data_IF_537693001911
#
_entry.id   IF_537693001911
#
_cell.length_a   1.000
_cell.length_b   1.000
_cell.length_c   1.000
_cell.angle_alpha   90.00
_cell.angle_beta   90.00
_cell.angle_gamma   90.00
#
_symmetry.space_group_name_H-M   'P 1'
#
loop_
_entity.id
_entity.type
_entity.pdbx_description
1 polymer ?
#
# COMPACT_ATOMS: atom_id res chain seq x y z
N UNK A 1 -16.90 10.02 70.52
CA UNK A 1 -17.96 10.05 69.26
C UNK A 1 -17.51 10.43 67.57
N UNK A 2 -16.08 10.93 67.73
CA UNK A 2 -16.10 11.66 66.62
C UNK A 2 -14.13 10.74 65.84
N UNK A 3 -13.76 9.94 66.75
CA UNK A 3 -12.69 9.34 65.93
C UNK A 3 -12.47 8.30 65.40
N UNK A 4 -14.07 7.02 65.14
CA UNK A 4 -13.90 6.37 64.80
C UNK A 4 -14.67 5.79 63.12
N UNK A 5 -15.10 7.28 63.13
CA UNK A 5 -15.39 7.61 61.54
C UNK A 5 -14.54 7.71 60.25
N UNK A 6 -13.25 8.30 60.63
CA UNK A 6 -11.96 8.26 60.00
C UNK A 6 -11.43 7.09 59.61
N UNK A 7 -11.48 6.25 60.03
CA UNK A 7 -10.62 5.05 59.84
C UNK A 7 -11.15 3.95 58.83
N UNK A 8 -12.32 4.34 58.72
CA UNK A 8 -13.44 3.01 57.73
C UNK A 8 -13.16 3.76 56.17
N UNK A 9 -12.61 5.23 56.09
CA UNK A 9 -12.52 5.94 54.79
C UNK A 9 -10.95 5.86 54.49
N UNK A 10 -10.10 4.92 55.06
CA UNK A 10 -8.36 5.10 54.65
C UNK A 10 -8.31 3.61 54.28
N UNK A 11 -8.73 2.62 54.65
CA UNK A 11 -8.57 1.57 54.48
C UNK A 11 -8.74 0.30 53.41
N UNK A 12 -9.62 1.13 52.17
CA UNK A 12 -10.51 0.74 51.07
C UNK A 12 -9.33 0.74 49.78
N UNK A 13 -8.32 1.81 49.97
CA UNK A 13 -7.44 2.04 48.87
C UNK A 13 -6.40 1.61 48.57
N UNK A 14 -5.90 0.71 49.21
CA UNK A 14 -4.84 -0.18 49.04
C UNK A 14 -4.54 -1.23 49.07
N UNK A 15 -5.50 -1.82 48.05
CA UNK A 15 -5.00 -3.07 47.66
C UNK A 15 -5.59 -3.65 46.25
N UNK A 16 -5.02 -2.92 45.16
CA UNK A 16 -4.10 -3.75 43.72
C UNK A 16 -3.78 -3.21 43.31
N UNK A 17 -2.44 -4.01 43.64
CA UNK A 17 -1.60 -3.18 42.17
C UNK A 17 -1.02 -5.43 41.89
N UNK A 18 -1.11 -5.61 40.22
CA UNK A 18 -0.49 -6.06 39.74
C UNK A 18 -0.23 -4.98 38.11
N UNK A 19 0.88 -5.57 37.71
CA UNK A 19 1.19 -5.49 36.37
C UNK A 19 0.12 -4.81 34.89
N UNK A 20 0.50 -3.89 34.63
CA UNK A 20 0.07 -3.36 32.98
C UNK A 20 1.17 -2.83 32.25
N UNK A 21 2.23 -2.92 32.37
CA UNK A 21 3.08 -2.89 31.14
C UNK A 21 2.63 -2.42 29.71
N UNK A 22 2.90 -1.23 29.01
CA UNK A 22 3.03 -1.30 27.81
C UNK A 22 1.50 -2.01 26.92
N UNK A 23 0.66 -0.33 26.67
CA UNK A 23 -0.31 -0.55 25.58
C UNK A 23 -0.53 0.81 25.42
N UNK A 24 0.32 1.67 24.87
CA UNK A 24 0.14 2.95 24.73
C UNK A 24 0.63 3.69 23.68
N UNK A 25 0.36 3.35 22.38
CA UNK A 25 1.46 3.64 21.02
C UNK A 25 -0.11 3.67 19.86
N UNK A 26 -1.07 3.60 20.17
CA UNK A 26 -2.04 4.30 19.16
C UNK A 26 -2.57 5.60 18.93
N UNK A 27 -1.04 6.48 18.75
CA UNK A 27 -1.33 7.56 18.31
C UNK A 27 -2.30 7.74 17.21
N UNK A 28 -2.86 7.87 17.06
CA UNK A 28 -4.12 7.89 15.60
C UNK A 28 -3.95 8.89 14.78
N UNK A 29 -3.81 8.90 13.73
CA UNK A 29 -3.55 9.87 13.16
C UNK A 29 -4.96 10.78 12.86
N UNK A 30 -5.03 11.73 13.77
CA UNK A 30 -6.27 12.49 13.54
C UNK A 30 -6.04 13.26 12.24
N UNK A 31 -6.46 12.64 10.88
CA UNK A 31 -7.24 13.39 9.65
C UNK A 31 -8.11 13.73 9.84
N UNK A 32 -8.29 15.20 10.78
CA UNK A 32 -8.98 15.93 10.13
C UNK A 32 -8.69 16.86 9.09
N UNK A 33 -9.04 16.21 8.02
CA UNK A 33 -8.80 17.85 6.71
C UNK A 33 -10.07 18.14 5.61
N UNK A 34 -11.12 18.34 6.25
CA UNK A 34 -12.06 18.78 5.21
C UNK A 34 -11.66 19.43 3.97
N UNK A 35 -12.33 18.52 2.83
CA UNK A 35 -12.11 19.25 1.17
C UNK A 35 -12.13 17.73 0.42
N UNK A 36 -13.32 17.53 -0.10
CA UNK A 36 -13.52 16.82 -1.31
C UNK A 36 -13.07 15.51 -0.78
N UNK A 37 -13.67 14.69 0.24
CA UNK A 37 -13.67 13.00 0.54
C UNK A 37 -13.48 12.04 -0.46
N UNK A 38 -12.06 11.89 -0.90
CA UNK A 38 -11.77 11.50 -2.10
C UNK A 38 -12.41 9.31 -1.72
N UNK A 39 -12.03 9.33 -0.46
CA UNK A 39 -12.99 8.34 0.54
C UNK A 39 -14.52 8.50 0.30
N UNK A 40 -14.99 9.20 0.35
CA UNK A 40 -16.46 9.57 0.10
C UNK A 40 -17.04 9.49 -1.20
N UNK A 41 -16.27 9.45 -2.07
CA UNK A 41 -16.20 8.65 -3.89
C UNK A 41 -16.00 7.64 -3.95
N UNK A 42 -15.12 7.49 -2.92
CA UNK A 42 -14.81 5.39 -2.41
C UNK A 42 -15.96 4.80 -2.20
N UNK A 43 -16.33 5.40 -1.17
CA UNK A 43 -17.57 4.57 -0.32
C UNK A 43 -19.22 4.52 -0.91
N UNK A 44 -19.20 5.76 -1.80
CA UNK A 44 -20.23 5.97 -2.66
C UNK A 44 -20.54 4.72 -3.91
N UNK A 45 -19.09 4.78 -4.61
CA UNK A 45 -19.40 3.89 -5.45
C UNK A 45 -19.28 2.31 -5.12
N UNK A 46 -19.13 2.32 -4.05
CA UNK A 46 -18.63 0.73 -3.38
C UNK A 46 -20.27 0.37 -2.63
N UNK A 47 -21.11 1.36 -2.20
CA UNK A 47 -22.39 1.40 -2.27
C UNK A 47 -23.01 1.42 -3.10
N UNK A 48 -23.14 1.62 -4.45
CA UNK A 48 -23.88 1.69 -5.80
C UNK A 48 -23.81 0.19 -5.85
N UNK A 49 -22.23 -0.49 -6.33
CA UNK A 49 -22.63 -1.49 -6.46
C UNK A 49 -22.20 -2.99 -5.69
N UNK A 50 -22.86 -2.20 -4.28
CA UNK A 50 -23.17 -3.53 -3.25
C UNK A 50 -24.86 -3.64 -3.44
N UNK A 51 -25.57 -2.55 -3.50
CA UNK A 51 -27.04 -2.05 -3.85
C UNK A 51 -27.48 -2.85 -4.94
N UNK A 52 -26.56 -3.66 -6.19
CA UNK A 52 -26.91 -4.57 -6.72
C UNK A 52 -26.98 -5.98 -6.57
N UNK A 53 -27.02 -6.14 -5.05
CA UNK A 53 -27.40 -7.38 -3.98
C UNK A 53 -26.05 -7.99 -4.16
N UNK A 54 -24.74 -7.58 -4.30
CA UNK A 54 -23.71 -8.40 -4.68
C UNK A 54 -23.30 -8.29 -3.26
N UNK A 55 -22.45 -9.60 -2.23
CA UNK A 55 -22.37 -9.60 -1.20
C UNK A 55 -20.86 -8.68 -1.09
N UNK A 56 -20.54 -8.04 -0.07
CA UNK A 56 -18.99 -7.51 -0.04
C UNK A 56 -17.60 -8.41 -0.51
N UNK A 57 -17.71 -9.09 -0.09
CA UNK A 57 -16.18 -10.13 -1.04
C UNK A 57 -16.36 -10.44 -2.14
N UNK A 58 -17.61 -10.24 -2.96
CA UNK A 58 -17.59 -9.87 -4.49
C UNK A 58 -17.35 -8.80 -4.94
N UNK A 59 -17.94 -7.62 -4.87
CA UNK A 59 -17.65 -5.96 -4.10
C UNK A 59 -16.69 -5.56 -4.94
N UNK A 60 -15.78 -5.73 -3.99
CA UNK A 60 -14.09 -5.94 -4.04
C UNK A 60 -13.16 -5.88 -5.01
N UNK A 61 -13.34 -7.17 -5.65
CA UNK A 61 -12.71 -7.85 -6.57
C UNK A 61 -13.29 -6.79 -7.80
N UNK A 62 -14.77 -7.31 -7.77
CA UNK A 62 -15.39 -6.59 -8.96
C UNK A 62 -15.16 -4.92 -9.17
N UNK A 63 -14.97 -3.90 -8.12
CA UNK A 63 -15.02 -2.84 -8.27
C UNK A 63 -13.50 -2.88 -8.58
N UNK A 64 -12.25 -3.83 -8.21
CA UNK A 64 -11.01 -3.63 -8.48
C UNK A 64 -10.65 -3.82 -9.64
N UNK A 65 -11.51 -4.72 -10.48
CA UNK A 65 -11.31 -5.23 -12.01
C UNK A 65 -11.97 -4.12 -13.20
N UNK A 66 -13.06 -3.31 -12.20
CA UNK A 66 -13.42 -2.31 -13.63
C UNK A 66 -12.58 -0.96 -13.44
N UNK A 67 -11.75 -0.66 -12.46
CA UNK A 67 -10.90 0.64 -12.24
C UNK A 67 -9.41 -0.29 -12.50
N UNK A 68 -8.82 -1.61 -12.55
CA UNK A 68 -7.86 -2.11 -13.12
C UNK A 68 -8.37 -1.83 -14.65
N UNK A 69 -9.39 -2.27 -15.63
CA UNK A 69 -9.61 -2.30 -16.71
C UNK A 69 -9.48 -0.69 -17.28
N UNK A 70 -10.40 0.48 -16.82
CA UNK A 70 -9.95 1.61 -17.14
C UNK A 70 -8.73 2.13 -17.04
N UNK A 71 -7.75 1.85 -15.98
CA UNK A 71 -6.21 2.02 -16.11
C UNK A 71 -5.56 1.08 -17.07
N UNK A 72 -5.74 -0.13 -17.46
CA UNK A 72 -5.09 -0.85 -18.59
C UNK A 72 -4.68 -0.14 -19.30
N UNK A 73 -4.82 0.64 -20.68
CA UNK A 73 -4.06 1.44 -21.45
C UNK A 73 -2.96 2.21 -20.77
N UNK A 74 -2.69 2.64 -19.45
CA UNK A 74 -1.96 3.62 -18.93
C UNK A 74 -0.40 2.37 -18.59
N UNK A 75 -1.59 1.53 -18.10
CA UNK A 75 -0.62 0.40 -17.90
C UNK A 75 0.29 -0.37 -19.18
N UNK A 76 -0.06 -0.55 -19.94
CA UNK A 76 0.29 -1.03 -21.23
C UNK A 76 1.63 0.21 -21.49
N UNK A 77 1.28 1.64 -21.61
CA UNK A 77 2.18 2.85 -21.53
C UNK A 77 3.35 2.89 -21.13
N UNK A 78 3.28 2.70 -19.70
CA UNK A 78 4.01 2.58 -18.60
C UNK A 78 5.10 0.96 -19.15
N UNK A 79 4.49 -0.07 -19.06
CA UNK A 79 5.19 -1.22 -19.43
C UNK A 79 5.96 -0.93 -20.77
N UNK A 80 5.61 -0.53 -22.10
CA UNK A 80 6.51 -0.26 -23.51
C UNK A 80 7.54 0.66 -22.78
N UNK A 81 7.72 1.81 -21.66
CA UNK A 81 8.52 2.77 -21.25
C UNK A 81 9.57 1.95 -20.35
N UNK A 82 9.28 0.63 -19.82
CA UNK A 82 10.11 0.28 -19.12
C UNK A 82 10.79 -0.96 -19.49
N UNK A 83 10.28 -1.53 -20.64
CA UNK A 83 10.98 -2.45 -21.79
C UNK A 83 12.32 -1.29 -22.77
N UNK A 84 12.06 -0.17 -22.76
CA UNK A 84 12.94 0.46 -23.43
C UNK A 84 14.32 0.99 -22.87
N UNK A 85 13.73 1.09 -21.44
CA UNK A 85 14.54 1.36 -20.15
C UNK A 85 15.68 0.31 -20.16
N UNK A 86 15.25 -1.08 -20.01
CA UNK A 86 15.99 -2.44 -19.74
C UNK A 86 16.85 -3.31 -21.13
N UNK A 87 16.29 -2.43 -22.21
CA UNK A 87 17.12 -2.38 -23.09
C UNK A 87 18.71 -1.47 -23.26
N UNK A 88 18.61 -0.45 -22.75
CA UNK A 88 19.83 0.55 -22.32
C UNK A 88 20.50 0.11 -20.90
N UNK A 89 19.66 -0.41 -20.24
CA UNK A 89 20.32 -0.89 -18.99
C UNK A 89 21.87 -1.66 -18.96
N UNK A 90 22.20 -2.41 -19.51
CA UNK A 90 23.48 -2.71 -20.32
C UNK A 90 23.65 -1.76 -20.66
N UNK A 91 23.77 -1.39 -21.46
CA UNK A 91 24.63 0.11 -22.04
C UNK A 91 25.59 0.87 -21.15
N UNK A 92 24.39 0.62 -20.38
CA UNK A 92 24.86 2.12 -19.18
C UNK A 92 25.99 1.57 -18.13
N UNK A 93 25.69 -0.21 -17.63
CA UNK A 93 26.66 -0.73 -16.67
C UNK A 93 27.50 -0.99 -17.74
N UNK A 94 27.89 -1.38 -18.68
CA UNK A 94 28.82 -1.34 -19.69
C UNK A 94 29.96 -0.03 -19.31
N UNK A 95 29.20 0.60 -19.84
CA UNK A 95 29.88 2.27 -20.27
C UNK A 95 30.39 2.49 -18.32
N UNK A 96 29.71 1.89 -17.23
CA UNK A 96 29.77 2.61 -15.83
C UNK A 96 31.30 1.30 -15.24
N UNK A 97 30.61 0.09 -15.81
CA UNK A 97 32.55 -0.74 -15.57
C UNK A 97 33.61 -0.25 -15.91
N UNK A 98 33.93 0.19 -17.38
CA UNK A 98 34.96 0.53 -17.93
C UNK A 98 35.49 1.76 -17.49
N UNK A 99 34.32 3.07 -16.86
CA UNK A 99 34.69 4.16 -16.48
C UNK A 99 35.49 4.18 -15.13
N UNK A 100 34.75 3.03 -14.30
CA UNK A 100 35.65 3.04 -13.10
C UNK A 100 36.95 2.50 -12.95
N UNK A 101 36.86 1.76 -14.17
CA UNK A 101 38.38 1.11 -14.31
C UNK A 101 39.24 1.51 -14.74
N UNK A 102 39.36 2.61 -15.47
CA UNK A 102 40.12 3.80 -16.29
C UNK A 102 40.11 4.64 -15.42
N UNK A 103 39.17 5.58 -14.73
CA UNK A 103 39.32 6.88 -14.40
C UNK A 103 39.15 6.83 -12.97
N UNK A 104 38.98 5.78 -12.31
CA UNK A 104 38.36 5.53 -10.46
C UNK A 104 36.86 6.16 -10.60
N UNK A 105 36.15 6.29 -9.44
CA UNK A 105 34.82 6.68 -9.04
C UNK A 105 34.48 7.99 -9.48
N UNK A 106 34.36 8.48 -10.42
CA UNK A 106 33.89 9.81 -10.63
C UNK A 106 32.44 9.86 -11.07
N UNK A 107 31.80 10.23 -9.88
CA UNK A 107 30.20 10.18 -9.77
C UNK A 107 29.57 10.98 -10.30
N UNK A 108 30.34 12.15 -10.90
CA UNK A 108 29.73 13.40 -11.31
C UNK A 108 29.61 13.35 -13.04
N UNK A 109 30.99 12.58 -13.40
CA UNK A 109 30.90 12.45 -15.09
C UNK A 109 29.81 11.23 -15.29
N UNK A 110 29.96 10.23 -14.27
CA UNK A 110 29.12 8.80 -14.57
C UNK A 110 27.20 9.23 -14.73
N UNK A 111 26.92 10.63 -13.62
CA UNK A 111 25.95 11.19 -14.21
C UNK A 111 25.32 11.99 -15.26
N UNK A 112 26.49 12.25 -15.36
CA UNK A 112 26.31 13.24 -16.63
C UNK A 112 26.16 12.50 -17.94
N UNK A 113 26.70 11.33 -18.26
CA UNK A 113 27.01 10.83 -19.78
C UNK A 113 25.35 9.66 -19.44
N UNK A 114 25.08 9.33 -17.62
CA UNK A 114 23.87 8.95 -17.68
C UNK A 114 22.69 9.46 -18.17
N UNK A 115 22.87 10.54 -18.30
CA UNK A 115 21.75 11.86 -18.18
C UNK A 115 21.54 11.93 -19.87
N UNK A 116 22.80 12.14 -20.44
CA UNK A 116 23.12 11.90 -22.14
C UNK A 116 22.39 10.83 -22.95
N UNK A 117 22.88 9.82 -22.01
CA UNK A 117 22.13 8.67 -22.58
C UNK A 117 20.46 8.33 -22.49
N UNK A 118 20.05 8.54 -21.48
CA UNK A 118 18.38 9.30 -21.26
C UNK A 118 17.95 10.09 -21.95
N UNK A 119 18.72 11.00 -22.22
CA UNK A 119 18.27 12.07 -23.63
C UNK A 119 18.52 11.38 -25.25
N UNK A 120 19.05 11.07 -25.26
CA UNK A 120 19.25 10.45 -26.41
C UNK A 120 18.76 9.27 -26.75
N UNK A 121 18.00 8.43 -26.16
CA UNK A 121 17.42 7.41 -26.25
C UNK A 121 15.84 7.84 -25.60
N UNK A 122 15.39 9.35 -25.40
CA UNK A 122 14.43 9.38 -24.93
C UNK A 122 13.78 8.93 -24.02
N UNK A 123 14.58 8.34 -22.67
CA UNK A 123 13.86 7.23 -22.32
C UNK A 123 14.32 7.46 -20.79
N UNK A 124 13.44 8.31 -19.99
CA UNK A 124 13.47 8.33 -18.51
C UNK A 124 12.90 7.73 -17.53
N UNK A 125 13.62 6.84 -16.37
CA UNK A 125 13.58 6.45 -15.43
C UNK A 125 12.17 6.67 -14.30
N UNK A 126 12.07 7.67 -14.43
CA UNK A 126 10.39 7.90 -13.76
C UNK A 126 9.28 7.70 -14.42
N UNK A 127 9.30 7.48 -15.90
CA UNK A 127 8.15 6.98 -16.65
C UNK A 127 7.57 5.75 -16.33
N UNK A 128 8.34 4.90 -15.64
CA UNK A 128 7.68 3.86 -14.83
C UNK A 128 7.02 3.55 -13.77
N UNK A 129 7.47 4.83 -12.99
CA UNK A 129 6.98 5.30 -11.55
C UNK A 129 5.12 5.76 -11.22
N UNK A 130 5.07 6.18 -12.49
CA UNK A 130 3.27 6.69 -12.48
C UNK A 130 2.63 5.89 -12.16
N UNK A 131 2.64 4.12 -11.99
CA UNK A 131 1.60 3.61 -11.66
C UNK A 131 1.67 3.41 -9.91
N UNK A 132 2.57 2.76 -9.52
CA UNK A 132 3.12 2.99 -8.46
C UNK A 132 2.63 4.37 -7.47
N UNK A 133 2.89 5.30 -7.66
CA UNK A 133 2.31 6.89 -7.69
C UNK A 133 1.19 7.30 -7.62
N UNK A 134 0.27 6.84 -8.52
CA UNK A 134 -0.91 6.85 -8.37
C UNK A 134 -1.69 5.42 -7.76
N UNK A 135 -1.07 4.17 -8.10
CA UNK A 135 -1.59 2.79 -7.35
C UNK A 135 -1.57 3.08 -5.05
N UNK A 136 -0.31 3.77 -4.73
CA UNK A 136 -0.58 4.21 -3.29
C UNK A 136 -1.30 4.75 -2.84
N UNK A 137 -1.79 5.63 -3.32
CA UNK A 137 -2.80 6.54 -2.98
C UNK A 137 -4.24 6.35 -2.58
N UNK A 138 -4.69 5.40 -3.84
CA UNK A 138 -6.32 4.42 -4.28
C UNK A 138 -6.12 3.53 -3.25
N UNK A 139 -4.49 2.60 -3.07
CA UNK A 139 -5.03 1.25 -1.67
C UNK A 139 -5.43 2.09 -0.80
N UNK A 140 -4.65 3.56 0.01
CA UNK A 140 -5.19 3.82 1.40
C UNK A 140 -6.57 4.52 1.43
N UNK A 141 -6.88 4.68 0.29
CA UNK A 141 -8.43 5.85 0.39
C UNK A 141 -9.60 4.08 -0.10
N UNK A 142 -9.25 3.49 -0.85
CA UNK A 142 -10.14 2.03 -0.42
C UNK A 142 -10.16 1.12 0.34
N UNK A 143 -8.71 1.25 1.53
CA UNK A 143 -8.75 0.51 2.82
C UNK A 143 -9.79 1.41 3.86
N UNK A 144 -9.36 2.94 3.79
CA UNK A 144 -10.34 3.25 4.42
C UNK A 144 -11.62 3.55 4.66
N UNK A 145 -12.26 3.02 3.12
CA UNK A 145 -13.24 3.58 2.83
C UNK A 145 -14.37 1.99 3.17
N UNK A 146 -13.39 0.76 3.05
CA UNK A 146 -13.54 -0.67 3.54
C UNK A 146 -14.31 -0.47 4.91
N UNK A 147 -13.06 -0.07 5.64
CA UNK A 147 -12.92 -0.70 7.34
C UNK A 147 -14.34 0.06 7.73
N UNK A 148 -14.91 1.02 6.98
CA UNK A 148 -16.16 2.09 7.47
C UNK A 148 -17.37 1.29 7.18
N UNK A 149 -17.64 0.07 6.20
CA UNK A 149 -18.74 -0.51 5.47
C UNK A 149 -18.44 -1.95 5.99
N UNK A 150 -17.68 -2.59 5.44
CA UNK A 150 -17.77 -4.00 5.57
C UNK A 150 -17.32 -4.81 7.11
N UNK A 151 -17.76 -4.10 7.64
CA UNK A 151 -17.52 -4.60 9.36
C UNK A 151 -18.77 -5.68 9.32
N UNK A 152 -17.99 -7.00 10.25
CA UNK A 152 -19.00 -8.25 10.62
C UNK A 152 -19.95 -8.77 8.89
N UNK A 153 -19.43 -8.58 7.90
CA UNK A 153 -19.74 -9.41 6.40
C UNK A 153 -18.16 -9.74 5.98
N UNK A 154 -18.35 -11.21 5.68
CA UNK A 154 -17.16 -12.23 5.54
C UNK A 154 -17.60 -12.96 4.58
N UNK A 155 -16.77 -13.86 3.82
CA UNK A 155 -16.60 -15.30 3.15
C UNK A 155 -16.30 -16.21 3.74
N UNK A 156 -16.43 -17.87 3.87
CA UNK A 156 -16.01 -18.79 4.38
C UNK A 156 -15.06 -18.71 5.60
N UNK A 157 -13.79 -18.77 5.28
CA UNK A 157 -12.68 -18.69 6.82
C UNK A 157 -12.43 -17.04 7.21
N UNK A 158 -13.08 -16.03 6.41
CA UNK A 158 -12.84 -14.84 7.02
C UNK A 158 -13.98 -14.58 6.95
N UNK A 159 -14.33 -14.13 8.72
CA UNK A 159 -16.10 -13.63 9.12
C UNK A 159 -15.79 -12.34 9.28
N UNK A 160 -14.66 -11.95 9.35
CA UNK A 160 -14.74 -10.29 9.16
C UNK A 160 -13.53 -9.33 8.12
N UNK A 161 -13.79 -9.18 7.00
CA UNK A 161 -12.71 -8.64 6.29
C UNK A 161 -12.03 -7.41 6.43
N UNK A 162 -12.70 -6.66 7.67
CA UNK A 162 -11.96 -6.00 8.46
C UNK A 162 -10.80 -6.42 9.02
N UNK A 163 -10.84 -7.79 9.35
CA UNK A 163 -9.50 -8.17 10.38
C UNK A 163 -8.55 -8.60 9.71
N UNK A 164 -7.36 -8.40 10.06
CA UNK A 164 -6.44 -9.64 9.50
C UNK A 164 -6.65 -11.33 8.81
N UNK A 165 -6.57 -11.37 8.28
CA UNK A 165 -6.71 -13.05 7.97
C UNK A 165 -6.33 -14.36 8.80
N UNK A 166 -6.63 -15.38 9.82
CA UNK A 166 -6.37 -15.86 10.70
C UNK A 166 -5.50 -17.12 9.97
N UNK A 167 -5.71 -17.25 9.04
CA UNK A 167 -5.01 -18.44 8.45
C UNK A 167 -3.86 -17.80 7.63
N UNK A 168 -3.90 -16.80 7.07
CA UNK A 168 -2.63 -15.62 6.20
C UNK A 168 -2.68 -17.25 5.14
N UNK A 169 -3.99 -17.34 4.76
CA UNK A 169 -4.17 -17.89 2.84
C UNK A 169 -4.32 -16.73 2.26
N UNK A 170 -4.81 -15.49 2.15
CA UNK A 170 -4.95 -14.58 1.38
C UNK A 170 -3.16 -14.01 1.03
N UNK A 171 -2.62 -13.89 1.60
CA UNK A 171 -1.26 -13.25 1.69
C UNK A 171 -0.31 -14.16 0.95
N UNK A 172 -0.55 -15.32 1.30
CA UNK A 172 0.29 -16.57 1.01
C UNK A 172 0.02 -16.26 -1.06
N UNK A 173 -1.61 -16.72 -1.39
CA UNK A 173 -1.89 -16.36 -2.68
C UNK A 173 -1.85 -15.14 -3.38
N UNK A 174 -1.25 -13.98 -2.84
CA UNK A 174 -1.36 -13.06 -3.39
C UNK A 174 0.86 -12.59 -3.56
N UNK A 175 1.11 -13.38 -2.48
CA UNK A 175 2.69 -13.80 -3.19
C UNK A 175 2.95 -14.45 -4.06
N UNK A 176 1.98 -15.53 -4.06
CA UNK A 176 2.14 -16.68 -5.48
C UNK A 176 2.10 -16.18 -6.70
N UNK A 177 1.05 -15.25 -6.27
CA UNK A 177 0.60 -14.24 -7.48
C UNK A 177 1.39 -13.04 -8.13
N UNK A 178 2.25 -12.66 -6.75
CA UNK A 178 3.41 -11.98 -7.65
C UNK A 178 4.35 -12.53 -7.99
N UNK A 179 5.07 -13.40 -7.63
CA UNK A 179 6.22 -14.22 -7.88
C UNK A 179 5.51 -14.93 -9.69
N UNK A 180 4.80 -15.13 -9.71
CA UNK A 180 4.08 -15.77 -11.08
C UNK A 180 4.35 -14.38 -12.34
N UNK A 181 4.21 -12.57 -12.03
CA UNK A 181 3.97 -12.05 -12.44
C UNK A 181 5.57 -11.99 -12.54
N UNK A 182 6.29 -12.18 -11.76
CA UNK A 182 7.87 -11.53 -11.70
C UNK A 182 8.66 -12.41 -12.81
N UNK A 183 8.15 -13.78 -12.82
CA UNK A 183 8.68 -14.86 -13.92
C UNK A 183 8.13 -14.78 -15.05
N UNK A 184 6.51 -14.32 -15.87
CA UNK A 184 6.33 -13.98 -17.06
C UNK A 184 6.88 -12.76 -17.53
N UNK A 185 7.12 -11.95 -16.54
CA UNK A 185 7.65 -10.41 -16.63
C UNK A 185 9.18 -10.47 -16.95
N UNK A 186 10.15 -11.71 -17.08
CA UNK A 186 11.56 -12.35 -16.73
C UNK A 186 11.75 -12.78 -18.15
N UNK A 187 10.75 -14.08 -18.37
CA UNK A 187 10.61 -14.67 -19.51
C UNK A 187 10.21 -14.28 -20.49
#
# INVERSE_FOLDING_TARGET
>A
MVLRQRIYKATATLHCLPLHLTYQTYRFFHVTSSRCDLSALASTVLHTVHDTGVPWWATIPLTTLFIRTIILPVVFWSRNRMIRYLRIKPLIKAWEFQTTRLNGLDVERLNQKRNELFRRHSCHPIGFLVLPLVQIPLFFVMTFALRGMSAHEGIGWIQDLTVSDPIGFLPVCLGLIGLINIEVLFF
#
